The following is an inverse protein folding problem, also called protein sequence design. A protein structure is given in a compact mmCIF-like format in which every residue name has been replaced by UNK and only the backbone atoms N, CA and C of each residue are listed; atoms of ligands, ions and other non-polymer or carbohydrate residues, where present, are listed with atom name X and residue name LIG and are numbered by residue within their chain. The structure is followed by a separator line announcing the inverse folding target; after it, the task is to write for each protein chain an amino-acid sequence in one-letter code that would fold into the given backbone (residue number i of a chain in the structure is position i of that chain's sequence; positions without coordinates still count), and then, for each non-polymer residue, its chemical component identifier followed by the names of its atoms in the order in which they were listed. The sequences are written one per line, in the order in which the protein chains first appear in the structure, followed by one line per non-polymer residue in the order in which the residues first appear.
data_IF_998447481822
#
_entry.id   IF_998447481822
#
_cell.length_a   1.000
_cell.length_b   1.000
_cell.length_c   1.000
_cell.angle_alpha   90.00
_cell.angle_beta   90.00
_cell.angle_gamma   90.00
#
_symmetry.space_group_name_H-M   'P 1'
#
loop_
_entity.id
_entity.type
_entity.pdbx_description
1 polymer ?
#
# COMPACT_ATOMS: atom_id res chain seq x y z
N UNK A 1 40.16 -57.84 -2.93
CA UNK A 1 39.52 -57.87 -4.18
C UNK A 1 39.13 -56.37 -4.77
N UNK A 2 39.94 -55.76 -5.28
CA UNK A 2 40.98 -55.79 -6.38
C UNK A 2 39.75 -55.74 -7.69
N UNK A 3 39.94 -54.36 -8.39
CA UNK A 3 40.79 -54.13 -9.65
C UNK A 3 40.33 -52.93 -10.66
N UNK A 4 40.54 -52.18 -10.95
CA UNK A 4 41.40 -51.49 -11.48
C UNK A 4 41.19 -49.98 -12.03
N UNK A 5 42.12 -48.78 -12.28
CA UNK A 5 42.35 -47.80 -13.24
C UNK A 5 42.20 -48.30 -14.78
N UNK A 6 41.68 -47.32 -15.69
CA UNK A 6 42.00 -47.11 -16.81
C UNK A 6 41.59 -45.55 -17.58
N UNK A 7 42.98 -44.99 -17.76
CA UNK A 7 43.06 -44.06 -18.00
C UNK A 7 43.11 -43.92 -19.57
N UNK A 8 43.00 -42.91 -20.12
CA UNK A 8 43.55 -42.73 -21.67
C UNK A 8 42.98 -41.58 -21.98
N UNK A 9 43.63 -40.34 -22.45
CA UNK A 9 44.41 -39.84 -23.04
C UNK A 9 44.06 -39.75 -24.43
N UNK A 10 44.04 -37.83 -24.52
CA UNK A 10 43.89 -37.70 -25.95
C UNK A 10 43.44 -36.15 -26.32
N UNK A 11 44.75 -35.47 -26.29
CA UNK A 11 44.81 -33.98 -26.94
C UNK A 11 43.64 -33.07 -27.26
N UNK A 12 44.45 -31.65 -26.91
CA UNK A 12 43.96 -30.43 -27.93
C UNK A 12 44.25 -30.22 -29.47
N UNK A 13 43.38 -29.39 -30.31
CA UNK A 13 43.97 -28.46 -30.51
C UNK A 13 43.05 -27.29 -30.78
N UNK A 14 43.87 -26.08 -30.23
CA UNK A 14 44.02 -24.78 -31.03
C UNK A 14 43.03 -24.34 -31.78
N UNK A 15 42.12 -23.33 -31.63
CA UNK A 15 41.80 -22.54 -32.57
C UNK A 15 40.83 -20.95 -32.01
N UNK A 16 42.12 -19.88 -32.14
CA UNK A 16 40.84 -18.66 -31.88
C UNK A 16 40.57 -18.49 -33.87
N UNK A 17 39.61 -17.88 -33.82
CA UNK A 17 39.59 -16.66 -34.52
C UNK A 17 39.22 -15.10 -33.65
N UNK A 18 39.93 -14.53 -33.84
CA UNK A 18 39.74 -12.74 -33.57
C UNK A 18 38.28 -12.41 -34.44
N UNK A 19 37.52 -11.69 -33.72
CA UNK A 19 36.42 -10.70 -34.19
C UNK A 19 36.53 -9.35 -34.14
N UNK A 20 37.45 -8.96 -35.05
CA UNK A 20 37.46 -7.37 -34.84
C UNK A 20 36.30 -6.34 -34.59
N UNK A 21 36.03 -5.66 -33.84
CA UNK A 21 35.10 -4.93 -33.54
C UNK A 21 35.72 -3.29 -34.36
N UNK A 22 34.76 -3.07 -35.65
CA UNK A 22 35.22 -1.47 -35.95
C UNK A 22 34.50 -0.76 -35.62
N UNK A 23 35.51 -0.07 -34.62
CA UNK A 23 34.93 1.33 -34.12
C UNK A 23 34.42 2.71 -35.39
N UNK A 24 33.27 3.14 -35.28
CA UNK A 24 33.47 4.29 -36.50
C UNK A 24 33.65 5.23 -35.83
N UNK A 25 34.95 6.07 -35.82
CA UNK A 25 35.01 7.60 -35.51
C UNK A 25 34.87 8.61 -36.52
N UNK A 26 33.77 9.03 -36.28
CA UNK A 26 32.94 10.41 -37.34
C UNK A 26 33.56 11.69 -36.46
N UNK A 27 34.23 12.26 -36.64
CA UNK A 27 34.73 13.62 -36.11
C UNK A 27 33.94 14.34 -37.04
N UNK A 28 33.20 16.00 -36.53
CA UNK A 28 32.79 16.36 -37.64
C UNK A 28 33.33 17.88 -36.57
N UNK A 29 34.22 18.79 -36.86
CA UNK A 29 34.23 20.28 -36.44
C UNK A 29 33.33 21.22 -36.60
N UNK A 30 33.74 22.05 -35.38
CA UNK A 30 32.48 23.63 -36.27
C UNK A 30 32.28 24.37 -34.87
N UNK A 31 33.14 25.12 -34.78
CA UNK A 31 33.49 26.84 -34.10
C UNK A 31 32.58 26.68 -32.46
N UNK A 32 32.63 27.58 -31.67
CA UNK A 32 31.93 27.88 -30.79
C UNK A 32 31.59 29.41 -31.08
N UNK A 33 30.15 30.22 -30.66
CA UNK A 33 29.65 31.29 -30.86
C UNK A 33 29.84 31.36 -29.17
N UNK A 34 30.14 32.81 -29.33
CA UNK A 34 30.11 33.97 -27.87
C UNK A 34 29.00 34.70 -28.45
N UNK A 35 28.29 34.72 -27.05
CA UNK A 35 27.13 35.79 -27.26
C UNK A 35 26.63 36.01 -25.39
N UNK A 36 27.60 37.11 -25.64
CA UNK A 36 27.23 37.68 -23.91
C UNK A 36 25.67 38.07 -24.25
N UNK A 37 24.58 37.87 -23.21
CA UNK A 37 23.53 38.89 -23.00
C UNK A 37 23.07 39.01 -21.41
N UNK A 38 23.58 39.83 -20.69
CA UNK A 38 22.93 40.35 -19.65
C UNK A 38 21.64 40.44 -20.36
N UNK A 39 20.85 40.09 -19.04
CA UNK A 39 19.08 40.22 -18.96
C UNK A 39 19.10 38.99 -17.66
N UNK A 40 18.86 40.30 -16.43
CA UNK A 40 18.15 39.88 -14.88
C UNK A 40 16.94 40.77 -15.58
N UNK A 41 15.94 39.27 -15.03
CA UNK A 41 14.69 39.83 -14.94
C UNK A 41 14.72 39.31 -13.88
N UNK A 42 14.11 39.88 -12.97
CA UNK A 42 13.71 39.88 -11.59
C UNK A 42 11.93 39.66 -11.33
N UNK A 43 11.94 38.20 -11.29
CA UNK A 43 10.51 37.73 -10.98
C UNK A 43 9.84 37.69 -9.63
N UNK A 44 8.82 38.46 -9.05
CA UNK A 44 8.79 38.58 -7.94
C UNK A 44 7.81 37.53 -7.08
N UNK A 45 8.68 37.19 -6.51
CA UNK A 45 7.89 36.00 -5.39
C UNK A 45 6.12 36.56 -4.80
N UNK A 46 5.22 35.58 -5.13
CA UNK A 46 4.18 35.64 -4.74
C UNK A 46 4.29 35.54 -3.04
N UNK A 47 3.15 36.51 -2.34
CA UNK A 47 2.97 36.73 -1.52
C UNK A 47 2.43 35.51 -0.36
N UNK A 48 3.06 35.71 0.83
CA UNK A 48 2.06 34.44 1.94
C UNK A 48 1.00 35.40 2.21
N UNK A 49 -0.22 35.44 1.97
CA UNK A 49 -0.99 36.08 2.46
C UNK A 49 -2.65 35.15 2.18
N UNK A 50 -3.35 34.76 2.60
CA UNK A 50 -4.68 33.98 2.25
C UNK A 50 -5.34 33.15 2.10
N UNK A 51 -5.71 32.83 3.70
CA UNK A 51 -6.64 31.37 4.03
C UNK A 51 -8.04 31.29 3.25
N UNK A 52 -7.76 30.74 1.97
CA UNK A 52 -8.89 31.06 1.26
C UNK A 52 -9.73 29.64 2.00
N UNK A 53 -10.50 30.41 3.17
CA UNK A 53 -11.97 29.33 3.35
C UNK A 53 -12.51 29.08 2.19
N UNK A 54 -13.01 27.83 2.23
CA UNK A 54 -14.06 27.44 1.44
C UNK A 54 -15.38 28.25 1.47
N UNK A 55 -16.35 28.52 0.91
CA UNK A 55 -17.95 28.90 1.27
C UNK A 55 -18.66 27.80 1.72
N UNK A 56 -19.22 27.78 2.74
CA UNK A 56 -20.22 27.37 3.25
C UNK A 56 -21.39 27.54 2.57
N UNK A 57 -21.64 26.01 1.75
CA UNK A 57 -23.29 25.94 1.78
C UNK A 57 -24.34 25.85 2.29
N UNK A 58 -24.85 26.83 1.73
CA UNK A 58 -26.39 27.61 2.48
C UNK A 58 -27.55 26.73 2.41
N UNK A 59 -27.89 25.57 3.20
CA UNK A 59 -29.05 25.19 3.58
C UNK A 59 -29.65 25.72 3.18
N UNK A 60 -30.81 25.28 2.18
CA UNK A 60 -31.82 26.75 1.95
C UNK A 60 -33.16 25.64 3.04
N UNK A 61 -33.44 26.45 3.67
CA UNK A 61 -34.74 26.41 4.60
C UNK A 61 -35.82 26.62 3.71
N UNK A 62 -36.48 25.31 3.73
CA UNK A 62 -38.02 25.60 2.83
C UNK A 62 -38.85 26.08 3.97
N UNK A 63 -39.49 27.40 3.37
CA UNK A 63 -40.53 27.62 4.28
C UNK A 63 -41.69 26.71 4.90
N UNK A 64 -41.95 27.09 6.24
CA UNK A 64 -43.29 26.65 6.69
C UNK A 64 -44.42 27.28 6.01
N UNK A 65 -45.55 27.21 5.38
CA UNK A 65 -46.54 27.67 4.76
C UNK A 65 -47.76 27.71 6.20
N UNK A 66 -47.51 28.62 6.50
CA UNK A 66 -48.35 29.29 8.21
C UNK A 66 -49.80 28.71 7.06
N UNK A 67 -50.73 27.21 7.32
CA UNK A 67 -52.19 27.40 7.20
C UNK A 67 -53.08 28.11 8.25
N UNK A 68 -53.53 29.21 7.74
CA UNK A 68 -54.56 29.97 8.76
C UNK A 68 -55.83 29.15 8.35
N UNK A 69 -56.20 28.95 9.46
CA UNK A 69 -57.24 28.01 9.76
C UNK A 69 -58.82 29.15 9.42
N UNK A 70 -59.73 28.84 8.86
CA UNK A 70 -60.94 29.52 8.32
C UNK A 70 -61.99 29.04 9.01
N UNK A 71 -62.62 29.64 10.35
CA UNK A 71 -63.64 28.89 10.72
C UNK A 71 -64.86 29.65 9.89
N UNK A 72 -65.75 29.15 9.32
CA UNK A 72 -66.98 28.81 8.61
C UNK A 72 -68.26 28.06 8.11
N UNK A 73 -69.15 27.57 9.35
CA UNK A 73 -70.08 26.83 9.33
C UNK A 73 -70.60 26.60 7.89
N UNK A 74 -70.57 25.24 7.60
CA UNK A 74 -72.14 24.60 7.38
C UNK A 74 -72.65 23.40 7.86
N UNK A 75 -73.06 22.83 8.10
CA UNK A 75 -73.36 21.04 8.67
C UNK A 75 -74.75 21.16 7.71
N UNK A 76 -74.65 20.41 6.43
CA UNK A 76 -76.38 20.51 6.52
C UNK A 76 -75.90 18.95 5.31
N UNK A 77 -76.52 17.83 5.93
CA UNK A 77 -77.29 16.66 5.50
C UNK A 77 -76.63 15.89 4.45
N UNK A 78 -75.64 14.61 5.00
CA UNK A 78 -75.11 14.12 4.25
C UNK A 78 -76.29 12.69 4.42
N UNK A 79 -77.06 12.35 2.95
CA UNK A 79 -77.64 11.59 3.01
C UNK A 79 -77.51 10.16 3.41
N UNK A 80 -78.18 8.56 3.86
CA UNK A 80 -77.49 7.41 4.16
C UNK A 80 -77.13 6.84 3.04
N UNK A 81 -77.36 6.96 1.75
CA UNK A 81 -76.43 6.90 0.85
C UNK A 81 -75.39 6.87 0.46
N UNK A 82 -75.11 8.32 0.67
CA UNK A 82 -73.44 8.47 0.20
C UNK A 82 -72.25 7.90 0.99
N UNK A 83 -72.85 7.08 2.44
CA UNK A 83 -71.94 6.53 3.62
C UNK A 83 -71.55 4.79 3.32
N UNK A 84 -72.61 4.59 2.27
CA UNK A 84 -71.81 2.80 1.78
C UNK A 84 -70.81 2.94 0.79
N UNK A 85 -71.39 4.06 -0.27
CA UNK A 85 -70.44 4.30 -1.35
C UNK A 85 -68.69 4.85 -0.76
N UNK A 86 -68.66 5.45 0.38
CA UNK A 86 -67.49 5.26 0.51
C UNK A 86 -66.45 4.59 1.34
N UNK A 87 -67.31 3.56 1.85
CA UNK A 87 -67.09 2.65 2.62
C UNK A 87 -66.26 0.93 1.53
N UNK A 88 -67.27 1.20 0.40
CA UNK A 88 -66.66 0.36 -0.52
C UNK A 88 -65.65 0.82 -1.35
N UNK A 89 -65.20 2.19 -1.50
CA UNK A 89 -63.74 2.14 -1.75
C UNK A 89 -62.68 2.12 -0.99
N UNK A 90 -62.68 2.31 -0.04
CA UNK A 90 -61.85 1.97 1.03
C UNK A 90 -61.07 0.29 1.03
N UNK A 91 -62.23 -0.56 1.16
CA UNK A 91 -61.56 -1.93 0.61
C UNK A 91 -61.05 -2.33 -0.47
N UNK A 92 -61.05 -1.49 -1.51
CA UNK A 92 -60.42 -1.79 -2.86
C UNK A 92 -59.24 -1.22 -3.17
N UNK A 93 -58.76 -0.43 -2.09
CA UNK A 93 -57.18 -0.37 -2.78
C UNK A 93 -56.10 -1.31 -2.60
N UNK A 94 -55.52 -1.38 -3.88
CA UNK A 94 -54.61 -2.13 -4.07
C UNK A 94 -53.48 -2.33 -2.88
N UNK A 95 -53.15 -3.19 -2.21
CA UNK A 95 -52.18 -2.70 -0.90
C UNK A 95 -51.21 -2.82 -2.18
N UNK A 96 -50.41 -1.50 -1.97
CA UNK A 96 -49.24 -1.64 -2.71
C UNK A 96 -48.05 -1.75 -1.55
N UNK A 97 -47.74 -3.26 -1.76
CA UNK A 97 -47.45 -3.88 -1.50
C UNK A 97 -45.75 -3.34 -1.79
N UNK A 98 -45.15 -2.29 -1.46
CA UNK A 98 -43.79 -1.82 -1.75
C UNK A 98 -43.05 -3.10 -1.29
N UNK A 99 -42.60 -3.85 -2.50
CA UNK A 99 -41.27 -4.74 -2.21
C UNK A 99 -40.70 -4.04 -2.10
N UNK A 100 -40.48 -4.20 -0.61
CA UNK A 100 -38.47 -4.07 -0.13
C UNK A 100 -37.62 -4.72 -0.98
N UNK A 101 -37.14 -4.08 -2.14
CA UNK A 101 -36.62 -5.02 -3.32
C UNK A 101 -35.57 -4.36 -2.00
N UNK A 102 -35.03 -6.24 -1.61
CA UNK A 102 -34.17 -6.53 -0.72
C UNK A 102 -32.91 -6.07 -0.75
N UNK A 103 -32.50 -4.79 -0.82
CA UNK A 103 -31.26 -4.07 -1.27
C UNK A 103 -29.85 -5.08 -1.64
N UNK A 104 -29.22 -5.35 -3.04
CA UNK A 104 -28.26 -6.63 -3.37
C UNK A 104 -27.12 -6.40 -1.91
N UNK A 105 -27.50 -7.62 -1.18
CA UNK A 105 -25.89 -7.38 -0.35
C UNK A 105 -24.61 -7.77 -0.57
N UNK A 106 -23.86 -6.75 -1.08
CA UNK A 106 -22.80 -6.80 -1.77
C UNK A 106 -21.61 -7.52 -0.53
N UNK A 107 -20.94 -8.17 -1.50
CA UNK A 107 -19.70 -9.54 -0.54
C UNK A 107 -18.23 -9.04 -1.01
N UNK A 108 -17.77 -8.42 -0.47
CA UNK A 108 -16.18 -8.30 -0.69
C UNK A 108 -15.21 -9.03 0.35
N UNK A 109 -14.68 -9.72 -0.29
CA UNK A 109 -13.35 -10.40 0.01
C UNK A 109 -12.13 -10.18 0.27
N UNK A 110 -11.75 -10.58 1.52
CA UNK A 110 -10.00 -9.60 1.69
C UNK A 110 -9.71 -10.97 1.92
N UNK A 111 -8.24 -11.03 1.36
CA UNK A 111 -7.28 -12.01 1.30
C UNK A 111 -6.33 -11.44 1.77
N UNK A 112 -5.44 -11.87 3.03
CA UNK A 112 -4.80 -11.55 3.77
C UNK A 112 -3.54 -12.36 4.21
N UNK A 113 -2.26 -11.55 4.25
CA UNK A 113 -1.55 -12.47 4.51
C UNK A 113 -0.87 -12.89 6.05
N UNK A 114 -1.26 -11.89 6.76
CA UNK A 114 -0.80 -12.03 8.75
C UNK A 114 -1.91 -12.54 9.14
N UNK A 115 -2.06 -13.05 10.33
CA UNK A 115 -3.24 -13.47 11.32
C UNK A 115 -4.76 -12.29 11.57
N UNK A 116 -5.40 -12.70 11.51
CA UNK A 116 -6.49 -11.52 11.90
C UNK A 116 -6.22 -10.48 12.68
N UNK A 117 -5.87 -11.26 13.77
CA UNK A 117 -5.48 -9.99 14.73
C UNK A 117 -4.82 -8.84 14.28
N UNK A 118 -3.34 -9.37 13.53
CA UNK A 118 -2.19 -8.84 13.02
C UNK A 118 -2.82 -7.84 12.13
N UNK A 119 -3.96 -7.74 11.29
CA UNK A 119 -4.26 -7.31 10.35
C UNK A 119 -5.97 -6.31 10.58
N UNK A 120 -5.79 -6.57 11.69
CA UNK A 120 -7.27 -6.04 12.69
C UNK A 120 -7.44 -4.38 12.24
N UNK A 121 -6.53 -3.70 12.21
CA UNK A 121 -6.19 -2.40 12.02
C UNK A 121 -6.29 -1.68 10.42
N UNK A 122 -6.00 -2.77 9.95
CA UNK A 122 -5.91 -2.51 8.04
C UNK A 122 -7.97 -2.78 7.84
N UNK A 123 -8.30 -3.36 8.08
CA UNK A 123 -9.51 -4.24 7.99
C UNK A 123 -10.43 -3.02 8.66
N UNK A 124 -10.57 -2.62 10.07
CA UNK A 124 -10.81 -1.99 10.44
C UNK A 124 -11.12 -0.05 9.50
N UNK A 125 -9.98 -0.04 9.28
CA UNK A 125 -9.57 1.09 8.11
C UNK A 125 -10.55 0.81 7.01
N UNK A 126 -10.52 0.08 6.03
CA UNK A 126 -11.41 -0.69 5.02
C UNK A 126 -12.68 -0.38 5.67
N UNK A 127 -13.23 -0.92 6.95
CA UNK A 127 -14.46 -1.02 7.22
C UNK A 127 -15.09 0.54 7.29
N UNK A 128 -14.17 1.06 7.74
CA UNK A 128 -14.68 3.02 8.24
C UNK A 128 -14.85 3.95 6.31
N UNK A 129 -13.93 3.42 5.52
CA UNK A 129 -13.98 3.81 4.17
C UNK A 129 -15.15 3.95 3.70
N UNK A 130 -15.53 1.96 3.83
CA UNK A 130 -16.77 1.52 3.40
C UNK A 130 -18.25 2.15 4.01
N UNK A 131 -18.01 2.66 5.27
CA UNK A 131 -19.16 2.98 6.03
C UNK A 131 -19.16 4.66 5.22
N UNK A 132 -18.10 5.09 5.28
CA UNK A 132 -18.29 6.77 4.66
C UNK A 132 -18.67 6.78 3.31
N UNK A 133 -18.62 5.73 2.53
CA UNK A 133 -19.52 5.31 1.23
C UNK A 133 -20.71 4.73 1.46
N UNK A 134 -21.10 4.71 2.33
CA UNK A 134 -22.92 3.53 2.41
C UNK A 134 -23.25 2.42 2.96
N UNK A 135 -21.67 1.84 2.55
CA UNK A 135 -21.65 0.54 3.56
C UNK A 135 -21.67 -0.09 4.64
N UNK A 136 -22.64 -0.88 5.22
CA UNK A 136 -22.29 -1.09 6.26
C UNK A 136 -22.65 -2.58 6.24
N UNK A 137 -21.69 -3.06 7.22
CA UNK A 137 -21.90 -4.65 7.70
C UNK A 137 -22.70 -4.99 8.69
N UNK A 138 -23.19 -6.17 8.27
CA UNK A 138 -24.81 -6.74 8.75
C UNK A 138 -25.89 -6.02 8.07
N UNK A 139 -25.93 -4.99 7.19
CA UNK A 139 -27.42 -4.34 6.61
C UNK A 139 -27.13 -5.14 5.30
N UNK A 140 -25.96 -4.04 4.52
CA UNK A 140 -25.93 -4.52 2.73
C UNK A 140 -24.44 -4.93 2.18
N UNK A 141 -23.70 -4.96 3.23
CA UNK A 141 -22.27 -5.62 2.76
C UNK A 141 -22.12 -6.91 3.99
N UNK A 142 -21.47 -7.41 3.06
CA UNK A 142 -20.84 -8.79 3.75
C UNK A 142 -19.41 -8.64 3.92
N UNK A 143 -18.02 -9.16 4.84
CA UNK A 143 -17.05 -9.10 4.46
C UNK A 143 -16.76 -10.24 4.63
N UNK A 144 -15.90 -10.94 4.25
CA UNK A 144 -15.25 -12.84 3.62
C UNK A 144 -13.68 -12.16 3.85
N UNK A 145 -13.49 -12.73 4.90
CA UNK A 145 -12.01 -12.67 5.66
C UNK A 145 -11.23 -14.06 5.32
N UNK A 146 -10.22 -13.57 4.52
CA UNK A 146 -8.98 -15.12 4.43
C UNK A 146 -7.62 -14.87 5.18
N UNK A 147 -7.37 -15.71 5.32
CA UNK A 147 -5.85 -15.19 6.18
C UNK A 147 -4.99 -16.28 5.67
N UNK A 148 -3.66 -15.98 5.16
CA UNK A 148 -2.75 -17.14 5.24
C UNK A 148 -2.20 -17.40 6.39
N UNK A 149 -2.11 -17.10 7.71
CA UNK A 149 -1.38 -16.62 8.66
C UNK A 149 0.07 -16.45 8.06
N UNK A 150 0.96 -15.99 7.67
CA UNK A 150 1.91 -16.10 7.13
C UNK A 150 2.67 -17.22 6.24
N UNK A 151 1.50 -17.82 6.06
CA UNK A 151 1.95 -18.97 4.84
C UNK A 151 1.64 -18.73 3.69
N UNK A 152 2.50 -18.18 2.73
CA UNK A 152 2.32 -17.80 1.39
C UNK A 152 2.04 -19.26 0.50
N UNK A 153 2.14 -20.13 0.59
CA UNK A 153 1.67 -21.26 -0.15
C UNK A 153 -0.11 -21.44 0.03
N UNK A 154 -0.53 -21.05 1.03
CA UNK A 154 -2.09 -20.92 1.11
C UNK A 154 -2.98 -20.19 0.74
N UNK A 155 -2.32 -18.77 0.14
CA UNK A 155 -2.85 -17.64 -0.49
C UNK A 155 -3.59 -18.33 -1.67
N UNK A 156 -3.06 -19.20 -2.38
CA UNK A 156 -3.71 -19.68 -3.94
C UNK A 156 -5.11 -20.03 -3.34
N UNK A 157 -4.84 -21.50 -2.79
CA UNK A 157 -6.50 -22.18 -2.35
C UNK A 157 -7.43 -20.89 -1.63
N UNK A 158 -6.86 -19.81 -0.87
CA UNK A 158 -7.96 -19.34 -0.18
C UNK A 158 -8.61 -18.14 -1.12
N UNK A 159 -7.86 -17.74 -2.01
CA UNK A 159 -7.72 -16.78 -2.81
C UNK A 159 -9.15 -17.45 -3.87
N UNK A 160 -9.21 -19.08 -4.44
CA UNK A 160 -10.21 -19.72 -4.91
C UNK A 160 -11.57 -19.78 -3.96
N UNK A 161 -11.76 -20.17 -2.77
CA UNK A 161 -12.74 -20.64 -1.54
C UNK A 161 -13.02 -18.64 -1.45
N UNK A 162 -12.59 -17.58 -1.21
CA UNK A 162 -13.46 -16.37 -1.69
C UNK A 162 -14.09 -16.34 -3.25
N UNK A 163 -13.72 -16.78 -4.30
CA UNK A 163 -14.34 -16.91 -5.46
C UNK A 163 -15.53 -17.74 -5.22
N UNK A 164 -14.94 -19.13 -4.30
CA UNK A 164 -16.36 -19.68 -4.08
C UNK A 164 -17.42 -19.09 -3.53
N UNK A 165 -17.16 -18.10 -2.27
CA UNK A 165 -18.42 -17.09 -1.51
C UNK A 165 -19.00 -16.39 -2.60
N UNK A 166 -18.36 -16.43 -3.79
CA UNK A 166 -19.12 -15.41 -4.92
C UNK A 166 -18.98 -13.62 -4.56
N UNK A 167 -18.14 -13.16 -4.18
CA UNK A 167 -17.41 -12.14 -3.27
C UNK A 167 -17.71 -11.47 -4.71
N UNK A 168 -18.46 -10.03 -4.91
CA UNK A 168 -18.01 -8.95 -5.96
C UNK A 168 -16.41 -8.38 -5.97
N UNK A 169 -16.03 -8.31 -4.73
CA UNK A 169 -14.61 -7.66 -5.34
C UNK A 169 -13.80 -8.21 -4.33
N UNK A 170 -12.14 -8.65 -4.71
CA UNK A 170 -11.07 -9.07 -3.64
C UNK A 170 -10.66 -7.69 -3.25
N UNK A 171 -10.36 -7.46 -1.90
CA UNK A 171 -9.46 -6.43 -1.64
C UNK A 171 -7.88 -7.48 -1.10
N UNK A 172 -6.87 -6.44 -1.85
CA UNK A 172 -5.59 -7.57 -0.89
C UNK A 172 -4.65 -6.40 -1.10
N UNK A 173 -3.21 -6.97 -0.52
CA UNK A 173 -1.77 -5.92 -0.47
C UNK A 173 -0.74 -7.29 -0.29
N UNK A 174 0.23 -6.40 -0.96
CA UNK A 174 1.41 -7.24 -1.27
C UNK A 174 1.80 -7.91 -2.49
N UNK A 175 3.00 -8.22 -3.07
CA UNK A 175 2.62 -8.93 -4.10
C UNK A 175 2.94 -10.62 -4.01
N UNK A 176 2.83 -10.90 -3.30
CA UNK A 176 1.88 -12.92 -3.08
C UNK A 176 0.62 -12.77 -2.99
N UNK A 177 0.09 -12.24 -2.58
CA UNK A 177 -1.41 -12.36 -2.15
C UNK A 177 -2.26 -11.26 -3.36
N UNK A 178 -1.91 -10.81 -4.16
CA UNK A 178 -2.32 -10.25 -5.48
C UNK A 178 -2.19 -11.26 -6.35
N UNK A 179 -0.55 -11.55 -6.51
CA UNK A 179 -0.58 -12.67 -7.61
C UNK A 179 -1.05 -14.01 -7.49
N UNK A 180 -1.72 -14.32 -6.04
CA UNK A 180 -2.77 -15.56 -6.05
C UNK A 180 -3.93 -15.05 -6.33
N UNK A 181 -4.48 -14.23 -6.08
CA UNK A 181 -5.79 -13.36 -6.65
C UNK A 181 -5.84 -13.66 -7.93
N UNK A 182 -4.62 -12.67 -8.83
CA UNK A 182 -5.00 -12.55 -10.25
C UNK A 182 -4.68 -14.16 -11.10
N UNK A 183 -4.18 -15.13 -10.43
CA UNK A 183 -4.01 -16.39 -10.74
C UNK A 183 -5.50 -16.95 -10.27
N UNK A 184 -6.37 -16.71 -9.83
CA UNK A 184 -7.32 -17.32 -9.36
C UNK A 184 -8.53 -17.00 -10.08
N UNK A 185 -8.44 -15.65 -10.62
CA UNK A 185 -9.89 -14.92 -11.25
C UNK A 185 -9.34 -13.98 -12.28
N UNK A 186 -9.63 -13.64 -13.33
CA UNK A 186 -9.70 -13.12 -14.52
C UNK A 186 -11.13 -11.96 -15.02
N UNK A 187 -12.24 -12.41 -13.81
CA UNK A 187 -13.42 -11.89 -13.97
C UNK A 187 -13.60 -10.99 -12.67
N UNK A 188 -13.49 -11.45 -11.05
CA UNK A 188 -14.18 -11.32 -10.04
C UNK A 188 -12.70 -9.86 -9.97
N UNK A 189 -12.94 -8.12 -9.83
CA UNK A 189 -12.25 -7.42 -9.68
C UNK A 189 -11.58 -7.39 -8.36
N UNK A 190 -10.05 -7.04 -8.50
CA UNK A 190 -9.45 -6.89 -7.63
C UNK A 190 -9.01 -5.34 -7.03
N UNK A 191 -8.91 -5.31 -6.08
CA UNK A 191 -8.36 -3.82 -5.96
C UNK A 191 -7.12 -3.85 -5.04
N UNK A 192 -6.60 -3.63 -5.21
CA UNK A 192 -4.87 -3.55 -4.41
C UNK A 192 -4.94 -2.03 -3.04
N UNK A 193 -4.87 -2.86 -2.06
CA UNK A 193 -5.17 -1.92 -1.22
C UNK A 193 -3.65 -1.23 -0.86
N UNK A 194 -2.61 -1.87 -1.03
CA UNK A 194 -1.09 -0.98 -0.94
C UNK A 194 -0.34 -2.56 -1.60
N UNK A 195 0.39 -1.95 -2.88
CA UNK A 195 1.41 -2.73 -2.81
C UNK A 195 2.85 -1.96 -3.35
N UNK A 196 4.24 -2.43 -3.14
CA UNK A 196 5.59 -1.51 -3.11
C UNK A 196 5.44 -1.05 -4.93
N UNK A 197 5.42 -1.47 -5.90
CA UNK A 197 5.47 -1.44 -7.07
C UNK A 197 4.86 -2.15 -8.21
N UNK A 198 3.37 -1.66 -8.51
CA UNK A 198 2.42 -2.61 -9.49
C UNK A 198 3.08 -2.43 -10.53
N UNK A 199 3.70 -1.61 -11.25
CA UNK A 199 4.28 -1.91 -12.75
C UNK A 199 5.84 -3.03 -12.78
N UNK A 200 6.46 -2.85 -11.95
CA UNK A 200 7.64 -3.53 -11.70
C UNK A 200 7.83 -5.04 -11.33
N UNK A 201 6.21 -4.97 -10.37
CA UNK A 201 5.96 -6.52 -9.79
C UNK A 201 5.13 -6.91 -11.26
N UNK A 202 5.15 -6.79 -12.14
CA UNK A 202 4.21 -7.18 -13.46
C UNK A 202 2.73 -7.62 -12.56
N UNK A 203 2.06 -6.42 -12.15
CA UNK A 203 0.89 -6.39 -11.60
C UNK A 203 -0.42 -6.16 -12.19
N UNK A 204 0.12 -5.40 -13.18
CA UNK A 204 -0.48 -4.09 -13.80
C UNK A 204 0.39 -3.89 -15.13
N UNK A 205 -0.37 -3.24 -16.17
CA UNK A 205 0.21 -2.50 -17.30
C UNK A 205 0.87 -1.76 -17.31
N UNK A 206 0.19 -0.67 -16.79
CA UNK A 206 0.27 0.90 -16.26
C UNK A 206 -0.58 1.21 -15.40
N UNK A 207 -0.17 2.18 -15.00
CA UNK A 207 -0.57 2.79 -13.29
C UNK A 207 -1.98 3.61 -14.05
N UNK A 208 -1.70 4.60 -15.15
CA UNK A 208 -3.04 4.93 -16.17
C UNK A 208 -4.47 4.26 -16.44
N UNK A 209 -3.46 2.90 -17.15
CA UNK A 209 -4.42 1.66 -17.40
C UNK A 209 -4.00 0.53 -17.24
N UNK A 210 -4.53 0.09 -16.13
CA UNK A 210 -3.91 -0.94 -15.38
C UNK A 210 -4.08 -2.29 -16.06
N UNK A 211 -5.70 -2.48 -16.53
CA UNK A 211 -6.11 -3.79 -17.50
C UNK A 211 -6.40 -4.24 -16.82
N UNK A 212 -7.18 -5.74 -17.77
CA UNK A 212 -7.63 -6.87 -16.72
C UNK A 212 -8.63 -6.68 -15.71
N UNK A 213 -8.77 -7.09 -14.79
CA UNK A 213 -9.84 -6.72 -13.42
C UNK A 213 -8.92 -6.56 -12.22
N UNK A 214 -7.93 -5.56 -12.67
CA UNK A 214 -6.54 -5.00 -11.23
C UNK A 214 -6.88 -3.53 -11.25
N UNK A 215 -6.82 -2.88 -9.98
CA UNK A 215 -6.99 -1.32 -9.72
C UNK A 215 -6.23 -1.67 -8.15
N UNK A 216 -5.97 -0.12 -8.07
CA UNK A 216 -5.79 0.18 -6.59
C UNK A 216 -5.03 1.22 -6.08
N UNK A 217 -3.92 1.23 -5.61
CA UNK A 217 -3.00 2.08 -4.90
C UNK A 217 -1.73 1.12 -4.77
N UNK A 218 -0.77 2.12 -5.43
CA UNK A 218 0.71 1.98 -4.98
C UNK A 218 1.43 2.90 -4.53
N UNK A 219 2.84 2.09 -3.61
CA UNK A 219 4.02 2.97 -3.53
C UNK A 219 5.47 2.86 -3.74
N UNK A 220 6.35 3.38 -4.22
CA UNK A 220 7.44 2.84 -4.75
C UNK A 220 8.63 2.54 -3.37
N UNK A 221 8.72 1.42 -3.61
CA UNK A 221 9.22 0.67 -2.29
C UNK A 221 10.97 0.47 -2.36
N UNK A 222 11.35 0.54 -4.17
CA UNK A 222 12.33 1.38 -4.16
C UNK A 222 12.86 2.18 -3.83
N UNK A 223 12.61 3.14 -3.84
CA UNK A 223 13.11 4.69 -3.52
C UNK A 223 12.76 4.74 -1.99
N UNK A 224 11.61 4.67 -1.65
CA UNK A 224 11.54 4.18 -0.05
C UNK A 224 12.82 3.65 0.97
N UNK A 225 13.30 2.39 -0.02
CA UNK A 225 13.92 1.58 0.81
C UNK A 225 15.46 2.34 1.18
N UNK A 226 16.07 3.07 -0.30
CA UNK A 226 16.76 3.99 -0.52
C UNK A 226 17.19 5.03 0.04
N UNK A 227 16.05 5.72 0.18
CA UNK A 227 15.49 6.73 1.43
C UNK A 227 15.29 6.70 3.06
N UNK A 228 15.46 5.40 3.16
CA UNK A 228 15.13 5.00 4.38
C UNK A 228 17.07 4.35 4.54
N UNK A 229 17.60 3.93 3.90
CA UNK A 229 18.96 3.57 4.43
C UNK A 229 19.96 5.31 4.33
N UNK A 230 19.30 6.07 3.13
CA UNK A 230 19.96 7.53 3.55
C UNK A 230 19.85 8.42 4.98
N UNK A 231 18.55 7.97 5.34
CA UNK A 231 17.89 8.40 6.56
C UNK A 231 19.10 7.71 8.13
N UNK A 232 18.89 6.02 7.76
CA UNK A 232 20.07 5.80 8.55
C UNK A 232 21.35 6.32 8.78
N UNK A 233 22.14 6.25 7.32
CA UNK A 233 23.55 6.97 7.61
C UNK A 233 23.25 8.35 7.98
N UNK A 234 22.59 8.93 7.84
CA UNK A 234 22.78 10.49 8.23
C UNK A 234 22.48 10.19 9.79
N UNK A 235 21.51 10.01 10.08
CA UNK A 235 21.40 9.03 12.35
C UNK A 235 22.86 8.84 12.47
N UNK A 236 23.53 7.74 12.21
CA UNK A 236 24.39 6.96 11.89
C UNK A 236 25.72 7.43 11.11
N UNK A 237 26.93 8.59 11.39
CA UNK A 237 27.34 8.97 9.92
C UNK A 237 28.42 7.94 10.02
N UNK A 238 28.99 7.50 11.56
CA UNK A 238 30.26 6.69 11.70
C UNK A 238 30.03 5.22 11.01
N UNK A 239 28.65 4.72 11.05
CA UNK A 239 28.75 3.71 10.32
C UNK A 239 28.91 2.91 8.83
N UNK A 240 29.72 2.09 8.69
CA UNK A 240 30.70 1.72 7.26
C UNK A 240 29.44 0.35 6.66
N UNK A 241 29.63 -0.80 7.77
CA UNK A 241 27.96 -1.44 7.57
C UNK A 241 26.83 -1.76 7.64
N UNK A 242 26.15 -2.07 7.01
CA UNK A 242 24.29 -2.28 7.40
C UNK A 242 23.96 -3.55 6.62
N UNK A 243 23.01 -4.07 7.85
CA UNK A 243 22.64 -5.49 7.31
C UNK A 243 21.11 -5.03 6.92
N UNK A 244 20.79 -5.50 5.77
CA UNK A 244 19.96 -5.64 4.92
C UNK A 244 18.86 -6.97 5.16
N UNK A 245 17.81 -6.63 5.96
CA UNK A 245 16.89 -7.68 6.26
C UNK A 245 15.54 -7.44 5.13
N UNK A 246 15.80 -8.73 4.55
CA UNK A 246 14.39 -8.64 3.63
C UNK A 246 14.11 -10.43 3.39
N UNK A 247 13.08 -10.32 2.67
CA UNK A 247 12.10 -11.81 2.45
C UNK A 247 12.94 -11.87 0.49
N UNK A 248 13.98 -13.29 0.35
CA UNK A 248 14.09 -13.38 -0.60
C UNK A 248 12.94 -14.62 -1.69
N UNK A 249 11.80 -14.61 -0.97
CA UNK A 249 11.00 -15.59 -1.43
C UNK A 249 9.93 -14.55 -1.89
N UNK A 250 9.89 -13.10 -1.43
CA UNK A 250 9.00 -11.90 -2.45
C UNK A 250 9.75 -11.67 -4.20
N UNK A 251 8.84 -12.12 -4.91
CA UNK A 251 9.02 -11.73 -6.11
C UNK A 251 9.24 -10.36 -6.53
N UNK A 252 8.89 -9.23 -6.25
CA UNK A 252 9.27 -7.97 -5.55
C UNK A 252 10.52 -7.31 -5.08
N UNK A 253 11.11 -8.36 -4.38
CA UNK A 253 12.56 -7.98 -3.79
C UNK A 253 13.53 -7.70 -4.80
N UNK A 254 13.52 -8.45 -6.02
CA UNK A 254 14.59 -8.03 -6.87
C UNK A 254 15.12 -6.05 -7.21
N UNK A 255 14.12 -5.14 -7.35
CA UNK A 255 14.35 -3.71 -7.61
C UNK A 255 14.55 -3.01 -6.79
N UNK A 256 14.16 -3.43 -5.29
CA UNK A 256 13.92 -2.98 -4.13
C UNK A 256 15.65 -2.90 -3.44
N UNK A 257 15.89 -4.17 -4.01
CA UNK A 257 17.43 -4.42 -3.53
C UNK A 257 18.64 -3.30 -4.69
N UNK A 258 17.84 -3.78 -5.84
CA UNK A 258 18.85 -2.88 -6.28
C UNK A 258 18.71 -1.18 -6.22
N UNK A 259 17.62 -0.78 -5.89
CA UNK A 259 17.99 0.56 -5.23
C UNK A 259 18.72 0.69 -3.86
N UNK A 260 18.90 -0.31 -2.87
CA UNK A 260 19.36 -0.11 -1.68
C UNK A 260 20.72 -0.39 -2.39
N UNK A 261 21.07 -1.70 -2.93
CA UNK A 261 22.66 -1.11 -3.43
C UNK A 261 23.20 -0.30 -3.67
N UNK A 262 22.33 0.27 -4.99
CA UNK A 262 22.88 1.83 -5.33
C UNK A 262 23.14 2.86 -4.60
N UNK A 263 22.51 3.15 -3.70
CA UNK A 263 22.37 3.94 -2.40
C UNK A 263 23.61 3.64 -1.53
N UNK A 264 23.55 2.36 -1.19
CA UNK A 264 24.72 2.08 -0.78
C UNK A 264 25.83 1.99 -1.01
N UNK A 265 26.59 2.06 -2.33
CA UNK A 265 27.32 2.58 -2.52
C UNK A 265 27.65 3.93 -3.14
N UNK A 266 26.78 4.89 -3.09
CA UNK A 266 26.84 6.08 -3.02
C UNK A 266 27.24 6.46 -1.76
N UNK A 267 26.30 5.93 -0.64
CA UNK A 267 26.80 6.17 0.57
C UNK A 267 28.03 6.10 1.35
N UNK A 268 28.87 4.85 0.49
CA UNK A 268 30.17 4.21 0.97
C UNK A 268 29.71 3.52 2.33
N UNK A 269 28.55 2.56 1.54
CA UNK A 269 27.74 1.96 2.83
C UNK A 269 28.50 0.09 2.61
N UNK A 270 28.95 -0.21 3.30
CA UNK A 270 28.97 -1.88 2.87
C UNK A 270 27.72 -2.90 2.91
N UNK A 271 27.17 -3.22 2.33
CA UNK A 271 25.89 -3.68 2.25
C UNK A 271 25.60 -5.32 2.87
N UNK A 272 25.51 -5.71 3.42
CA UNK A 272 25.02 -7.53 3.44
C UNK A 272 23.83 -8.49 3.82
N UNK A 273 22.88 -8.60 2.69
CA UNK A 273 21.57 -9.08 2.63
C UNK A 273 21.40 -10.11 3.64
N UNK A 274 20.34 -10.18 4.67
CA UNK A 274 19.87 -11.42 5.96
C UNK A 274 18.70 -11.49 5.16
N UNK A 275 18.64 -13.18 4.59
CA UNK A 275 17.05 -13.49 4.09
C UNK A 275 16.30 -13.89 5.60
N UNK A 276 15.04 -13.34 5.47
CA UNK A 276 14.30 -14.03 6.36
C UNK A 276 13.10 -14.37 5.47
N UNK A 277 12.21 -15.51 5.66
CA UNK A 277 11.10 -15.89 4.92
C UNK A 277 10.05 -16.44 6.48
N UNK A 278 10.42 -16.50 7.06
CA UNK A 278 9.36 -16.79 8.37
C UNK A 278 9.63 -16.05 10.04
N UNK A 279 8.65 -15.89 10.57
CA UNK A 279 9.23 -15.25 11.85
C UNK A 279 10.45 -16.10 12.46
N UNK A 280 10.33 -17.56 12.50
CA UNK A 280 11.14 -17.85 13.19
C UNK A 280 12.78 -18.14 12.94
N UNK A 281 13.05 -17.17 11.29
CA UNK A 281 14.22 -16.86 10.75
C UNK A 281 14.80 -15.82 11.72
N UNK A 282 14.21 -15.27 12.23
CA UNK A 282 14.33 -13.74 13.16
C UNK A 282 15.88 -13.70 13.95
N UNK A 283 15.74 -14.97 14.95
CA UNK A 283 16.83 -14.73 16.27
C UNK A 283 18.23 -15.13 15.16
N UNK A 284 17.57 -15.95 14.39
CA UNK A 284 19.04 -16.54 13.24
C UNK A 284 19.87 -15.50 12.40
N UNK A 285 18.63 -14.37 11.80
CA UNK A 285 19.00 -13.64 10.88
C UNK A 285 20.38 -12.31 11.75
N UNK A 286 19.68 -12.22 12.97
CA UNK A 286 19.88 -11.06 14.10
C UNK A 286 21.65 -11.54 15.20
N UNK A 287 21.48 -12.71 14.79
CA UNK A 287 22.71 -13.44 15.54
C UNK A 287 23.94 -13.28 14.34
N UNK A 288 23.46 -13.55 13.38
CA UNK A 288 24.49 -13.33 12.28
C UNK A 288 24.93 -12.36 11.66
N UNK A 289 24.24 -11.24 11.82
CA UNK A 289 24.23 -9.84 12.00
C UNK A 289 25.15 -9.35 12.78
N UNK A 290 24.95 -9.95 14.08
CA UNK A 290 26.31 -9.12 14.92
C UNK A 290 27.37 -10.03 15.06
N UNK A 291 26.94 -11.47 14.91
CA UNK A 291 28.38 -12.18 14.20
C UNK A 291 29.36 -11.33 12.97
N UNK A 292 28.61 -10.87 12.46
CA UNK A 292 29.28 -9.74 11.49
C UNK A 292 29.45 -8.63 11.59
N UNK A 293 29.70 -7.57 12.81
CA UNK A 293 29.91 -7.07 13.71
C UNK A 293 28.81 -5.93 12.38
N UNK A 294 28.01 -5.87 11.92
CA UNK A 294 27.06 -4.41 11.86
C UNK A 294 26.36 -4.20 12.71
N UNK A 295 26.69 -2.76 12.56
CA UNK A 295 25.95 -2.05 13.94
C UNK A 295 24.79 -1.12 13.29
N UNK A 296 24.26 -1.28 12.16
CA UNK A 296 22.96 -0.60 11.73
C UNK A 296 22.66 -1.56 11.09
N UNK A 297 20.67 -1.82 10.73
CA UNK A 297 19.85 -2.79 10.22
C UNK A 297 19.08 -1.86 9.34
N UNK A 298 18.74 -2.14 8.41
CA UNK A 298 17.54 -1.87 7.10
C UNK A 298 16.45 -3.23 6.83
N UNK A 299 15.46 -2.52 7.69
CA UNK A 299 14.27 -3.86 7.47
C UNK A 299 13.65 -3.19 6.11
N UNK A 300 14.03 -3.89 5.10
CA UNK A 300 12.79 -4.11 4.08
C UNK A 300 11.59 -4.06 4.47
N UNK A 301 10.73 -3.08 3.10
CA UNK A 301 9.19 -3.53 3.44
C UNK A 301 8.72 -4.89 3.07
N UNK A 302 8.41 -5.72 3.39
CA UNK A 302 7.74 -6.83 3.22
C UNK A 302 6.77 -7.65 3.77
N UNK A 303 5.47 -8.02 3.71
CA UNK A 303 4.48 -8.49 4.29
C UNK A 303 5.01 -9.60 6.04
N UNK A 304 6.22 -9.89 5.54
CA UNK A 304 6.51 -10.92 6.89
C UNK A 304 7.30 -9.66 7.35
N UNK A 305 7.99 -8.70 7.43
CA UNK A 305 8.50 -7.68 7.87
C UNK A 305 7.52 -6.48 8.93
N UNK A 306 6.91 -6.30 7.74
CA UNK A 306 5.36 -4.98 8.48
C UNK A 306 4.98 -5.79 9.38
N UNK A 307 4.20 -7.39 8.95
CA UNK A 307 3.29 -7.90 10.31
C UNK A 307 4.10 -8.43 11.34
N UNK A 308 5.33 -8.46 11.88
CA UNK A 308 6.04 -8.22 12.54
C UNK A 308 7.12 -7.80 13.17
N UNK A 309 6.50 -6.24 12.74
CA UNK A 309 7.62 -5.06 13.39
C UNK A 309 8.13 -4.89 14.43
N UNK A 310 7.43 -5.33 15.04
CA UNK A 310 7.68 -5.09 16.95
C UNK A 310 8.37 -6.41 17.24
N UNK A 311 8.58 -8.07 16.76
CA UNK A 311 9.52 -8.84 16.87
C UNK A 311 11.01 -8.06 16.27
N UNK A 312 11.29 -7.99 15.08
CA UNK A 312 12.53 -7.14 14.58
C UNK A 312 13.17 -5.81 14.66
N UNK A 313 12.10 -4.89 16.17
CA UNK A 313 12.06 -3.73 16.73
C UNK A 313 12.97 -4.13 17.80
N UNK A 314 12.20 -4.97 18.90
CA UNK A 314 12.68 -5.66 19.93
C UNK A 314 13.90 -6.12 19.97
N UNK A 315 14.41 -6.99 18.73
CA UNK A 315 15.97 -7.83 18.51
C UNK A 315 17.03 -6.48 18.25
N UNK A 316 16.23 -5.50 17.17
CA UNK A 316 17.38 -4.77 17.03
C UNK A 316 17.67 -3.71 18.41
N UNK A 317 16.63 -3.51 19.42
CA UNK A 317 16.68 -2.57 20.52
C UNK A 317 17.76 -3.45 21.53
N UNK A 318 17.35 -4.66 21.32
CA UNK A 318 17.91 -5.72 22.62
C UNK A 318 19.79 -5.35 22.10
N UNK A 319 20.03 -5.56 20.87
CA UNK A 319 21.33 -6.16 20.30
C UNK A 319 21.80 -4.21 20.46
N UNK A 320 21.08 -3.54 20.67
CA UNK A 320 21.63 -1.98 20.29
C UNK A 320 21.68 -1.19 18.76
N UNK A 321 21.24 -1.87 17.86
CA UNK A 321 21.46 -1.25 16.48
C UNK A 321 20.69 -0.62 16.24
N UNK A 322 21.22 0.98 15.68
CA UNK A 322 20.53 1.89 14.89
C UNK A 322 19.88 0.90 13.88
N UNK A 323 18.43 1.34 13.15
CA UNK A 323 17.50 0.78 12.80
C UNK A 323 16.91 1.58 11.92
N UNK A 324 16.24 0.95 10.32
CA UNK A 324 15.69 1.79 9.88
C UNK A 324 14.56 1.53 9.13
N UNK A 325 13.44 1.59 8.77
CA UNK A 325 12.12 1.00 8.17
C UNK A 325 10.94 1.34 7.75
N UNK A 326 10.09 0.68 7.15
CA UNK A 326 8.60 1.67 7.08
C UNK A 326 8.05 2.01 8.73
N UNK A 327 7.22 3.03 8.50
CA UNK A 327 6.35 3.84 9.78
C UNK A 327 6.27 2.74 10.60
N UNK A 328 5.49 1.54 10.18
CA UNK A 328 5.15 0.90 11.62
C UNK A 328 6.00 0.33 12.36
N UNK A 329 7.34 0.22 11.62
CA UNK A 329 8.44 -0.37 11.88
C UNK A 329 9.19 0.84 13.51
N UNK A 330 8.79 2.16 12.68
CA UNK A 330 9.61 2.79 14.33
C UNK A 330 8.25 2.86 15.33
N UNK A 331 6.83 2.93 15.19
CA UNK A 331 5.96 2.83 15.93
C UNK A 331 6.25 1.63 16.62
N UNK A 332 6.69 0.51 16.46
CA UNK A 332 6.46 -0.93 17.07
C UNK A 332 8.01 -0.42 17.98
N UNK A 333 8.64 0.31 17.77
CA UNK A 333 10.06 0.38 18.57
C UNK A 333 11.41 0.29 17.78
N UNK A 334 10.98 0.50 16.44
CA UNK A 334 12.28 1.12 15.51
C UNK A 334 12.86 2.20 15.80
N UNK A 335 14.59 2.45 15.48
CA UNK A 335 14.62 3.79 15.65
C UNK A 335 14.00 4.61 14.29
N UNK A 336 13.92 4.60 13.06
CA UNK A 336 13.93 5.54 12.11
C UNK A 336 12.48 4.47 11.24
N UNK A 337 11.50 5.29 10.86
CA UNK A 337 10.68 4.63 10.09
C UNK A 337 10.03 5.77 8.84
N UNK A 338 10.46 5.43 7.76
CA UNK A 338 9.98 6.47 7.02
C UNK A 338 9.08 5.43 5.69
N UNK A 339 7.85 6.27 5.13
CA UNK A 339 7.10 5.66 4.19
C UNK A 339 5.74 5.82 4.22
N UNK A 340 4.76 4.75 3.51
CA UNK A 340 3.41 5.73 3.67
C UNK A 340 2.63 5.13 4.71
N UNK A 341 1.51 5.56 4.86
CA UNK A 341 0.77 5.35 6.02
C UNK A 341 -0.13 3.89 5.24
N UNK A 342 0.06 2.95 5.62
CA UNK A 342 -0.87 1.72 5.10
C UNK A 342 -2.16 1.57 5.39
N UNK A 343 -2.43 2.14 6.97
CA UNK A 343 -4.12 1.95 7.06
C UNK A 343 -4.55 2.90 6.38
N UNK A 344 -3.90 4.00 6.14
CA UNK A 344 -4.93 5.31 5.16
C UNK A 344 -5.08 4.65 3.99
N UNK A 345 -4.04 3.85 3.29
CA UNK A 345 -4.24 3.54 1.56
C UNK A 345 -5.13 2.24 2.15
N UNK A 346 -5.43 1.44 3.11
CA UNK A 346 -6.62 0.52 3.19
C UNK A 346 -7.97 1.08 3.13
N UNK A 347 -8.32 2.34 4.40
CA UNK A 347 -9.00 3.21 3.88
C UNK A 347 -9.57 3.61 2.57
N UNK A 348 -9.10 4.57 1.85
CA UNK A 348 -9.00 4.64 0.58
C UNK A 348 -8.75 3.18 -0.35
N UNK A 349 -8.85 2.09 0.23
CA UNK A 349 -9.03 1.35 -1.27
C UNK A 349 -10.82 0.70 -1.41
N UNK A 350 -11.32 1.66 0.14
CA UNK A 350 -12.52 1.70 -0.32
C UNK A 350 -13.25 2.76 -0.92
N UNK A 351 -12.86 3.59 -1.55
CA UNK A 351 -12.48 4.12 -2.94
C UNK A 351 -13.24 3.60 -4.35
N UNK A 352 -12.06 2.72 -4.52
CA UNK A 352 -12.00 1.83 -5.92
C UNK A 352 -13.42 0.78 -5.69
N UNK A 353 -13.47 0.09 -4.28
CA UNK A 353 -14.64 -0.94 -4.28
C UNK A 353 -15.69 -0.09 -5.07
N UNK A 354 -15.65 1.02 -4.01
CA UNK A 354 -17.26 1.86 -4.42
C UNK A 354 -17.66 2.20 -5.60
N UNK A 355 -16.30 2.68 -6.61
CA UNK A 355 -16.75 2.61 -8.21
C UNK A 355 -16.88 1.27 -8.92
N UNK A 356 -16.09 0.10 -8.65
CA UNK A 356 -16.49 -1.03 -9.11
C UNK A 356 -17.96 -1.35 -8.85
N UNK A 357 -18.65 -1.21 -7.79
CA UNK A 357 -19.93 -1.71 -7.38
C UNK A 357 -20.96 -0.70 -7.84
N UNK A 358 -20.39 0.06 -8.63
CA UNK A 358 -21.12 1.54 -9.42
C UNK A 358 -21.22 0.42 -10.98
N UNK A 359 -20.60 -0.08 -11.00
CA UNK A 359 -20.27 -0.36 -12.50
C UNK A 359 -19.09 -0.13 -13.22
N UNK A 360 -18.48 0.28 -12.47
CA UNK A 360 -17.09 0.71 -13.63
C UNK A 360 -15.65 -0.55 -13.76
N UNK A 361 -15.22 -0.71 -14.67
CA UNK A 361 -14.73 -1.96 -14.91
C UNK A 361 -13.20 -1.50 -14.06
N UNK A 362 -12.99 -2.27 -13.32
CA UNK A 362 -11.52 -2.49 -12.45
C UNK A 362 -10.00 -1.74 -13.63
N UNK A 363 -10.01 -2.65 -14.92
CA UNK A 363 -9.15 -2.37 -15.63
C UNK A 363 -8.89 -0.63 -16.10
N UNK A 364 -9.94 -0.29 -15.90
CA UNK A 364 -10.21 1.04 -16.48
C UNK A 364 -10.25 2.22 -15.50
N UNK A 365 -10.30 1.85 -14.07
CA UNK A 365 -10.12 2.70 -12.99
C UNK A 365 -8.30 3.16 -12.82
N UNK A 366 -7.63 4.03 -13.17
CA UNK A 366 -6.25 4.35 -12.89
C UNK A 366 -5.94 4.07 -10.88
N UNK A 367 -4.60 3.36 -11.21
CA UNK A 367 -4.06 2.82 -10.12
C UNK A 367 -3.59 4.65 -9.26
N UNK A 368 -3.70 4.79 -7.95
CA UNK A 368 -3.43 5.89 -7.47
C UNK A 368 -1.75 5.46 -6.62
N UNK A 369 -0.95 6.92 -6.86
CA UNK A 369 0.23 6.61 -6.64
C UNK A 369 0.19 7.14 -5.08
N UNK A 370 0.86 7.33 -4.06
CA UNK A 370 1.14 7.38 -2.76
C UNK A 370 1.92 8.38 -3.01
N UNK A 371 1.46 9.95 -2.94
CA UNK A 371 2.59 10.98 -2.59
C UNK A 371 2.79 11.47 -1.29
N UNK A 372 2.44 11.06 -0.30
CA UNK A 372 2.85 11.52 0.94
C UNK A 372 3.73 10.58 2.03
N UNK A 373 4.37 10.93 2.18
CA UNK A 373 5.51 9.90 2.93
C UNK A 373 6.15 10.55 4.37
N UNK A 374 5.62 10.26 5.31
CA UNK A 374 6.20 10.53 6.54
C UNK A 374 7.17 10.03 7.35
N UNK A 375 7.87 10.83 7.94
CA UNK A 375 9.30 10.42 8.61
C UNK A 375 8.67 10.34 10.18
N UNK A 376 9.08 9.21 10.69
CA UNK A 376 8.62 9.08 11.91
C UNK A 376 10.33 8.61 12.66
N UNK A 377 10.72 9.57 14.03
CA UNK A 377 11.92 9.03 14.94
C UNK A 377 11.44 8.49 15.96
N UNK A 378 11.48 7.80 16.58
CA UNK A 378 11.82 6.87 17.89
C UNK A 378 12.76 7.44 18.84
N UNK A 379 12.53 8.63 19.54
CA UNK A 379 13.75 9.15 20.86
C UNK A 379 13.85 8.10 22.31
N UNK A 380 13.01 7.58 22.08
CA UNK A 380 13.11 6.32 23.51
C UNK A 380 14.09 5.55 22.97
N UNK A 381 13.96 4.82 21.54
CA UNK A 381 14.87 3.78 20.78
C UNK A 381 16.40 4.50 20.86
N UNK A 382 16.39 5.68 20.38
CA UNK A 382 17.73 6.56 20.33
C UNK A 382 18.33 6.41 21.56
N UNK A 383 17.66 7.02 22.98
CA UNK A 383 18.76 6.98 24.10
C UNK A 383 18.59 6.01 24.40
N UNK A 384 17.69 4.58 23.94
CA UNK A 384 18.01 3.60 24.58
C UNK A 384 19.58 2.44 24.30
N UNK A 385 19.73 3.07 22.97
CA UNK A 385 20.94 2.48 22.33
C UNK A 385 22.03 3.84 21.65
N UNK A 386 22.03 4.55 22.49
CA UNK A 386 23.32 5.59 22.81
C UNK A 386 23.21 6.55 20.90
N UNK A 387 21.96 6.31 20.92
CA UNK A 387 22.15 7.07 19.11
C UNK A 387 22.18 8.65 19.56
N UNK A 388 22.88 8.98 19.13
CA UNK A 388 22.07 11.15 18.96
C UNK A 388 21.33 11.41 17.98
N UNK A 389 20.17 11.39 17.57
CA UNK A 389 20.23 12.04 16.43
C UNK A 389 20.30 13.45 16.25
N UNK A 390 20.57 14.11 14.53
CA UNK A 390 20.67 15.27 14.67
C UNK A 390 19.44 16.11 14.44
N UNK A 391 19.68 17.13 15.13
CA UNK A 391 18.13 18.34 15.41
C UNK A 391 17.58 18.07 14.18
N UNK A 392 18.74 18.55 13.04
CA UNK A 392 17.87 19.12 11.73
C UNK A 392 17.24 17.34 11.34
N UNK A 393 17.19 16.54 11.59
CA UNK A 393 16.49 14.95 10.94
C UNK A 393 15.09 15.38 12.22
N UNK A 394 15.74 15.53 13.61
CA UNK A 394 14.74 15.67 14.37
C UNK A 394 13.18 17.13 14.07
N UNK A 395 13.95 18.15 13.54
CA UNK A 395 13.18 19.14 12.90
C UNK A 395 12.26 18.67 11.76
N UNK A 396 12.71 17.76 10.75
CA UNK A 396 12.03 16.75 9.54
C UNK A 396 11.12 16.12 10.11
N UNK A 397 11.63 15.20 10.74
CA UNK A 397 10.59 14.46 11.34
C UNK A 397 8.91 14.92 11.20
N UNK A 398 8.12 14.31 11.21
CA UNK A 398 6.39 14.92 10.73
C UNK A 398 5.65 14.25 11.86
N UNK A 399 6.80 13.00 13.26
CA UNK A 399 6.32 12.73 13.99
C UNK A 399 7.49 12.55 14.92
N UNK A 400 7.67 12.71 16.19
CA UNK A 400 9.04 11.89 17.13
C UNK A 400 7.93 11.36 18.00
N UNK A 401 8.41 9.97 18.94
CA UNK A 401 8.04 9.12 19.57
C UNK A 401 8.90 9.89 20.99
N UNK A 402 8.31 9.97 21.72
CA UNK A 402 9.06 10.57 23.31
C UNK A 402 8.57 9.26 23.98
#
# INVERSE_FOLDING_TARGET
MGIEAAAVGGTSPSGSPEGTITLCTGCVEGRPLRGDVHGSTNLPLPDRGGAQSWPAQRTQEHGAAAIRASRGNAVRGLHRRQFLAVTAALLGAPAVTSAVQAAKQVRIGVLAIPSAPQFAPRTQALRAGLRDLGYIEGKNLIIEFRSAEGQYERLAGLAVELIGEKVDVIVTAGTPAIRAAKQATKTVPIVIAAVGDAVAGGLVASLTTPGGNVTGATYFAPELAAKQLELLKQSVPHTSGVAVVMNPNNPAMGPTLHAVEAAGASLKLDLEQVGVRHRDDFHGAFDMIIRRRSRAVLIVDDPITIYNARALADLALQHRLASAGFIEYAEAGGLIGYGVNLTAMWRRAAYFVDRILRGVNAGEIPMERAMKFDLVINRKTAIAIGVAIDPSTLLRADRVIE
#
